data_IF_078575116177
#
_entry.id   IF_078575116177
#
_cell.length_a   1.000
_cell.length_b   1.000
_cell.length_c   1.000
_cell.angle_alpha   90.00
_cell.angle_beta   90.00
_cell.angle_gamma   90.00
#
_symmetry.space_group_name_H-M   'P 1'
#
loop_
_entity.id
_entity.type
_entity.pdbx_description
1 polymer ?
#
# COMPACT_ATOMS: atom_id res chain seq x y z
N UNK A 1 25.55 -7.67 -0.22
CA UNK A 1 25.25 -7.21 -2.08
C UNK A 1 25.88 -5.61 -2.50
N UNK A 2 25.78 -5.80 -3.82
CA UNK A 2 26.65 -4.83 -4.29
C UNK A 2 25.75 -4.09 -5.21
N UNK A 3 25.26 -2.57 -5.35
CA UNK A 3 24.59 -2.13 -5.60
C UNK A 3 25.30 -0.73 -6.74
N UNK A 4 24.82 -0.82 -7.89
CA UNK A 4 25.27 0.39 -8.58
C UNK A 4 24.04 1.88 -8.17
N UNK A 5 24.84 3.09 -8.25
CA UNK A 5 24.36 4.23 -8.20
C UNK A 5 24.29 5.03 -9.27
N UNK A 6 23.48 5.83 -9.91
CA UNK A 6 23.57 6.34 -10.74
C UNK A 6 23.42 7.54 -10.35
N UNK A 7 24.14 8.96 -10.41
CA UNK A 7 23.49 10.22 -10.15
C UNK A 7 23.44 11.15 -10.97
N UNK A 8 22.84 12.35 -11.35
CA UNK A 8 23.17 13.31 -12.26
C UNK A 8 23.88 14.23 -11.95
N UNK A 9 24.95 14.44 -12.73
CA UNK A 9 25.88 15.69 -12.30
C UNK A 9 25.19 16.88 -12.13
N UNK A 10 25.58 17.84 -11.17
CA UNK A 10 24.28 18.84 -11.01
C UNK A 10 22.97 18.83 -11.17
N UNK A 11 22.62 17.43 -10.51
CA UNK A 11 21.01 17.30 -10.75
C UNK A 11 20.78 16.71 -9.56
N UNK A 12 19.31 15.97 -9.05
CA UNK A 12 18.55 15.70 -8.14
C UNK A 12 18.45 14.15 -8.56
N UNK A 13 18.75 13.88 -9.79
CA UNK A 13 17.88 12.27 -9.71
C UNK A 13 19.05 11.06 -9.28
N UNK A 14 18.21 9.80 -8.77
CA UNK A 14 19.45 9.13 -8.59
C UNK A 14 18.71 8.05 -8.51
N UNK A 15 19.22 6.61 -9.38
CA UNK A 15 18.94 5.54 -10.00
C UNK A 15 19.74 4.61 -9.38
N UNK A 16 18.90 3.34 -8.60
CA UNK A 16 20.17 2.35 -7.95
C UNK A 16 19.56 0.94 -8.64
N UNK A 17 21.00 -0.02 -9.47
CA UNK A 17 20.82 -1.39 -9.33
C UNK A 17 21.23 -2.27 -8.96
N UNK A 18 20.85 -3.34 -8.95
CA UNK A 18 21.73 -4.41 -7.95
C UNK A 18 22.57 -5.16 -8.92
N UNK A 19 23.71 -5.36 -8.39
CA UNK A 19 24.82 -6.14 -8.98
C UNK A 19 24.85 -7.35 -8.59
N UNK A 20 24.81 -7.46 -7.71
CA UNK A 20 24.69 -9.40 -6.85
C UNK A 20 25.47 -9.53 -5.81
N UNK A 21 26.17 -10.48 -5.27
CA UNK A 21 27.00 -10.77 -4.47
C UNK A 21 28.73 -10.61 -4.62
N UNK A 22 28.62 -10.79 -6.06
CA UNK A 22 30.25 -11.23 -6.69
C UNK A 22 30.03 -9.65 -7.68
N UNK A 23 31.34 -9.23 -7.44
CA UNK A 23 31.03 -8.06 -8.63
C UNK A 23 33.16 -7.98 -9.17
N UNK A 24 32.91 -8.22 -10.64
CA UNK A 24 34.27 -7.83 -11.11
C UNK A 24 35.12 -6.88 -10.33
N UNK A 25 36.74 -7.39 -10.70
CA UNK A 25 37.53 -6.08 -10.19
C UNK A 25 37.22 -4.88 -11.08
N UNK A 26 36.58 -3.88 -10.66
CA UNK A 26 35.73 -2.61 -11.26
C UNK A 26 36.10 -1.57 -10.69
N UNK A 27 36.52 -0.46 -11.51
CA UNK A 27 36.23 1.00 -10.36
C UNK A 27 35.22 1.18 -9.75
N UNK A 28 35.37 1.56 -8.43
CA UNK A 28 34.21 1.75 -7.18
C UNK A 28 33.34 3.13 -8.11
N UNK A 29 33.94 3.75 -8.64
CA UNK A 29 33.09 4.71 -8.97
C UNK A 29 34.20 5.54 -10.48
N UNK A 30 32.70 6.29 -10.94
CA UNK A 30 33.85 6.71 -12.33
C UNK A 30 32.52 7.57 -12.71
N UNK A 31 32.34 8.54 -13.59
CA UNK A 31 31.67 9.62 -14.72
C UNK A 31 32.11 9.70 -15.83
N UNK A 32 30.56 9.71 -16.48
CA UNK A 32 30.45 9.22 -18.30
C UNK A 32 29.80 10.94 -18.37
N UNK A 33 30.11 11.24 -19.80
CA UNK A 33 28.78 12.07 -20.05
C UNK A 33 28.01 11.05 -20.85
N UNK A 34 27.06 11.96 -21.27
CA UNK A 34 25.57 11.27 -22.10
C UNK A 34 26.15 10.37 -23.37
N UNK A 35 26.55 11.34 -24.20
CA UNK A 35 26.72 10.87 -25.05
C UNK A 35 27.89 9.94 -25.22
N UNK A 36 28.84 9.71 -24.26
CA UNK A 36 29.76 8.43 -24.32
C UNK A 36 29.02 7.24 -23.47
N UNK A 37 28.13 7.32 -22.72
CA UNK A 37 27.17 6.61 -22.11
C UNK A 37 26.41 5.94 -23.23
N UNK A 38 25.73 6.57 -24.34
CA UNK A 38 24.82 6.43 -25.74
C UNK A 38 25.34 6.03 -26.10
N UNK A 39 26.93 5.80 -26.28
CA UNK A 39 27.64 5.27 -27.44
C UNK A 39 28.30 3.84 -27.11
N UNK A 40 28.59 4.05 -25.47
CA UNK A 40 28.97 3.18 -24.51
C UNK A 40 27.66 1.45 -24.48
N UNK A 41 26.46 1.49 -24.65
CA UNK A 41 25.15 0.98 -24.59
C UNK A 41 25.08 0.15 -25.94
N UNK A 42 25.73 0.77 -27.39
CA UNK A 42 25.71 0.40 -28.39
C UNK A 42 26.26 -0.81 -28.19
N UNK A 43 27.43 -0.91 -27.73
CA UNK A 43 28.02 -2.50 -27.87
C UNK A 43 28.31 -3.48 -26.43
N UNK A 44 27.37 -2.75 -25.69
CA UNK A 44 26.80 -3.57 -24.60
C UNK A 44 25.84 -4.76 -24.78
N UNK A 45 25.71 -6.17 -24.45
CA UNK A 45 25.16 -7.03 -24.51
C UNK A 45 23.56 -6.62 -23.91
N UNK A 46 22.40 -7.09 -24.50
CA UNK A 46 20.92 -7.08 -23.79
C UNK A 46 21.32 -7.62 -22.36
N UNK A 47 21.14 -6.73 -21.19
CA UNK A 47 20.94 -7.64 -19.95
C UNK A 47 20.67 -6.48 -19.13
N UNK A 48 19.79 -6.72 -18.11
CA UNK A 48 19.21 -5.97 -17.09
C UNK A 48 19.75 -4.64 -16.85
N UNK A 49 21.48 -4.88 -16.94
CA UNK A 49 22.24 -3.82 -16.44
C UNK A 49 22.36 -2.84 -17.82
N UNK A 50 22.33 -3.14 -19.24
CA UNK A 50 21.72 -1.99 -20.04
C UNK A 50 20.68 -1.77 -20.15
N UNK A 51 19.53 -2.31 -19.96
CA UNK A 51 18.02 -1.86 -19.79
C UNK A 51 18.27 -0.49 -18.63
N UNK A 52 18.80 -0.61 -17.87
CA UNK A 52 19.18 0.36 -16.34
C UNK A 52 19.48 1.59 -17.05
N UNK A 53 20.83 1.31 -17.83
CA UNK A 53 21.58 2.76 -17.94
C UNK A 53 20.58 3.19 -19.34
N UNK A 54 20.00 2.52 -20.33
CA UNK A 54 18.68 3.30 -21.20
C UNK A 54 17.68 3.79 -20.44
N UNK A 55 17.03 3.36 -19.12
CA UNK A 55 16.21 3.90 -18.41
C UNK A 55 17.18 5.56 -17.83
N UNK A 56 18.05 5.00 -17.40
CA UNK A 56 19.12 6.88 -16.97
C UNK A 56 18.87 7.60 -17.97
N UNK A 57 19.21 7.11 -19.29
CA UNK A 57 19.29 8.29 -20.10
C UNK A 57 17.68 8.64 -20.33
N UNK A 58 16.51 7.48 -21.13
CA UNK A 58 15.64 8.21 -21.40
C UNK A 58 14.99 8.78 -20.20
N UNK A 59 15.13 8.69 -19.08
CA UNK A 59 14.85 9.78 -17.60
C UNK A 59 15.34 10.65 -17.24
N UNK A 60 16.56 11.52 -18.11
CA UNK A 60 17.28 12.46 -17.54
C UNK A 60 17.61 12.96 -18.67
N UNK A 61 17.33 14.37 -18.54
CA UNK A 61 18.30 15.46 -19.70
C UNK A 61 19.63 15.72 -19.23
N UNK A 62 20.19 15.38 -18.00
CA UNK A 62 21.70 16.16 -17.83
C UNK A 62 22.65 15.25 -18.90
N UNK A 63 23.65 15.93 -18.84
CA UNK A 63 24.79 15.75 -19.87
C UNK A 63 25.85 15.09 -19.13
N UNK A 64 25.77 14.81 -18.13
CA UNK A 64 26.55 13.98 -17.38
C UNK A 64 26.23 13.36 -16.02
N UNK A 65 26.75 12.44 -15.98
CA UNK A 65 26.43 11.00 -14.88
C UNK A 65 27.89 10.74 -14.09
N UNK A 66 27.39 10.31 -12.89
CA UNK A 66 28.34 10.05 -11.46
C UNK A 66 27.97 8.14 -11.38
N UNK A 67 28.69 7.34 -11.52
CA UNK A 67 28.00 6.16 -11.30
C UNK A 67 29.37 5.81 -9.79
N UNK A 68 28.25 4.90 -9.11
CA UNK A 68 29.18 4.69 -7.58
C UNK A 68 29.02 3.30 -7.17
N UNK A 69 29.72 2.04 -7.06
CA UNK A 69 29.47 0.85 -6.75
C UNK A 69 29.43 0.92 -5.15
N UNK A 70 28.47 0.77 -4.61
CA UNK A 70 28.31 0.30 -3.16
C UNK A 70 28.29 -0.65 -2.98
N UNK A 71 29.17 -1.18 -1.59
CA UNK A 71 28.68 -2.31 -1.13
C UNK A 71 27.61 -1.85 0.26
N UNK A 72 26.26 -2.99 -0.17
CA UNK A 72 25.40 -2.38 0.99
C UNK A 72 25.35 -3.67 1.52
N UNK A 73 25.47 -3.48 3.02
CA UNK A 73 25.62 -4.81 3.95
C UNK A 73 24.01 -5.10 3.56
N UNK A 74 23.53 -6.91 3.44
CA UNK A 74 22.18 -7.22 3.31
C UNK A 74 21.83 -6.61 4.62
N UNK A 75 20.67 -5.78 4.81
CA UNK A 75 19.89 -4.90 4.96
C UNK A 75 18.81 -6.29 4.80
N UNK A 76 18.49 -7.31 5.28
CA UNK A 76 17.22 -8.09 5.36
C UNK A 76 16.31 -6.84 4.93
N UNK A 77 16.02 -6.53 3.95
CA UNK A 77 14.75 -6.65 3.14
C UNK A 77 14.95 -8.58 3.56
N UNK A 78 14.13 -8.53 4.55
CA UNK A 78 13.63 -9.73 5.14
C UNK A 78 12.54 -9.52 3.63
N UNK A 79 11.75 -9.81 2.57
CA UNK A 79 10.81 -10.45 2.59
C UNK A 79 9.85 -11.08 3.55
N UNK A 80 9.45 -10.49 4.88
CA UNK A 80 9.00 -10.89 5.84
C UNK A 80 7.38 -11.22 5.04
N UNK A 81 7.22 -12.50 4.73
CA UNK A 81 5.80 -12.16 4.19
C UNK A 81 5.22 -12.07 5.27
N UNK A 82 4.64 -10.44 5.51
CA UNK A 82 3.82 -10.56 6.41
C UNK A 82 2.23 -11.12 6.47
N UNK A 83 2.15 -10.99 4.91
CA UNK A 83 1.32 -11.90 5.01
C UNK A 83 0.92 -13.28 5.05
N UNK A 84 0.18 -13.74 6.06
CA UNK A 84 0.45 -15.77 6.38
C UNK A 84 -0.99 -16.08 5.03
N UNK A 85 -0.53 -17.43 5.11
CA UNK A 85 -1.49 -18.01 4.40
C UNK A 85 -2.59 -18.52 5.20
N UNK A 86 -3.49 -19.05 4.78
CA UNK A 86 -5.03 -19.22 5.01
C UNK A 86 -4.86 -20.75 6.22
N UNK A 87 -3.85 -21.64 5.68
CA UNK A 87 -3.03 -22.88 6.68
C UNK A 87 -2.74 -22.09 7.97
N UNK A 88 -2.68 -20.65 8.15
CA UNK A 88 -2.17 -20.19 9.74
C UNK A 88 -3.31 -19.46 9.94
N UNK A 89 -3.73 -19.83 11.30
CA UNK A 89 -5.04 -18.93 11.61
C UNK A 89 -4.70 -17.29 13.04
N UNK A 90 -5.08 -16.96 12.71
CA UNK A 90 -4.85 -16.21 13.19
C UNK A 90 -4.90 -16.02 14.79
N UNK A 91 -4.57 -15.27 15.44
CA UNK A 91 -5.00 -14.70 17.09
C UNK A 91 -6.23 -13.89 17.38
N UNK A 92 -6.40 -14.58 18.20
CA UNK A 92 -8.58 -13.78 18.42
C UNK A 92 -8.32 -12.72 18.50
N UNK A 93 -8.75 -11.58 18.30
CA UNK A 93 -9.01 -9.87 19.14
C UNK A 93 -7.84 -9.16 18.21
N UNK A 94 -7.16 -9.16 17.37
CA UNK A 94 -6.18 -8.37 16.38
C UNK A 94 -6.77 -7.73 15.43
N UNK A 95 -6.41 -7.10 14.93
CA UNK A 95 -6.52 -6.31 13.47
C UNK A 95 -5.91 -7.11 12.91
N UNK A 96 -6.95 -7.40 11.58
CA UNK A 96 -5.89 -8.00 9.95
C UNK A 96 -6.38 -7.26 9.39
N UNK A 97 -5.58 -7.29 8.10
CA UNK A 97 -5.73 -7.14 6.67
C UNK A 97 -6.11 -7.98 5.83
N UNK A 98 -7.00 -8.09 5.07
CA UNK A 98 -7.37 -9.70 4.78
C UNK A 98 -6.91 -9.51 3.24
N UNK A 99 -6.15 -10.18 2.15
CA UNK A 99 -6.33 -9.71 0.70
C UNK A 99 -7.00 -11.29 -0.08
N UNK A 100 -8.09 -10.58 -0.43
CA UNK A 100 -8.80 -11.50 -0.81
C UNK A 100 -8.54 -12.04 -2.53
N UNK A 101 -9.11 -13.46 -2.87
CA UNK A 101 -8.79 -13.86 -3.71
C UNK A 101 -9.44 -13.11 -5.17
N UNK A 102 -10.13 -12.41 -5.32
CA UNK A 102 -10.66 -11.08 -6.12
C UNK A 102 -8.98 -9.94 -5.86
N UNK A 103 -8.30 -10.62 -5.41
CA UNK A 103 -7.18 -8.91 -5.20
C UNK A 103 -7.84 -7.83 -4.85
N UNK A 104 -8.62 -8.13 -3.58
CA UNK A 104 -8.90 -6.62 -3.38
C UNK A 104 -8.36 -6.84 -1.79
N UNK A 105 -8.40 -5.72 -1.03
CA UNK A 105 -8.52 -5.17 0.76
C UNK A 105 -9.16 -5.43 1.47
N UNK A 106 -9.57 -5.94 2.53
CA UNK A 106 -10.44 -6.03 3.31
C UNK A 106 -9.63 -5.36 4.92
N UNK A 107 -9.77 -4.36 5.54
CA UNK A 107 -9.63 -3.96 6.86
C UNK A 107 -10.71 -2.89 7.93
N UNK A 108 -10.60 -3.14 8.74
CA UNK A 108 -10.02 -3.74 9.90
C UNK A 108 -10.96 -5.21 9.77
N UNK A 109 -10.24 -6.43 9.88
CA UNK A 109 -11.26 -7.41 10.11
C UNK A 109 -10.48 -8.05 11.25
N UNK A 110 -11.53 -8.56 11.99
CA UNK A 110 -11.18 -9.87 13.34
C UNK A 110 -11.48 -11.21 12.96
N UNK A 111 -10.69 -11.97 13.35
CA UNK A 111 -10.90 -13.28 13.29
C UNK A 111 -11.67 -14.20 14.41
N UNK A 112 -12.83 -14.70 15.10
CA UNK A 112 -13.78 -15.24 15.59
C UNK A 112 -13.81 -16.36 15.82
N UNK A 113 -13.04 -17.21 16.32
CA UNK A 113 -12.57 -18.77 16.65
C UNK A 113 -13.47 -19.23 17.02
N UNK A 114 -14.90 -18.74 17.39
CA UNK A 114 -15.99 -19.73 17.81
C UNK A 114 -16.67 -20.05 16.42
N UNK A 115 -16.73 -18.82 15.83
CA UNK A 115 -17.76 -19.36 14.67
C UNK A 115 -16.33 -19.48 12.95
N UNK A 116 -15.27 -19.44 13.40
CA UNK A 116 -14.05 -19.66 12.61
C UNK A 116 -14.49 -18.48 11.25
N UNK A 117 -15.01 -17.78 11.20
CA UNK A 117 -15.25 -16.69 9.87
C UNK A 117 -14.21 -15.56 10.70
N UNK A 118 -14.30 -14.70 9.46
CA UNK A 118 -12.76 -13.33 9.57
C UNK A 118 -14.68 -12.12 9.16
N UNK A 119 -14.53 -11.30 10.55
CA UNK A 119 -15.46 -10.43 10.89
C UNK A 119 -15.41 -8.81 10.17
N UNK A 120 -15.26 -8.04 9.19
CA UNK A 120 -15.52 -7.27 8.80
C UNK A 120 -16.29 -5.95 9.07
N UNK A 121 -16.33 -4.71 9.09
CA UNK A 121 -17.56 -3.77 9.22
C UNK A 121 -18.19 -3.87 7.77
N UNK A 122 -17.60 -4.29 6.74
CA UNK A 122 -18.97 -4.58 5.80
C UNK A 122 -20.08 -6.09 5.64
N UNK A 123 -19.59 -6.86 6.46
CA UNK A 123 -19.85 -8.09 6.96
C UNK A 123 -18.72 -9.41 6.95
N UNK A 124 -19.47 -10.78 6.74
CA UNK A 124 -18.61 -11.82 6.93
C UNK A 124 -17.63 -12.46 5.65
N UNK A 125 -16.40 -12.48 5.92
CA UNK A 125 -15.56 -12.96 4.94
C UNK A 125 -15.30 -14.10 5.31
N UNK A 126 -15.50 -15.11 4.27
CA UNK A 126 -14.88 -16.50 4.41
C UNK A 126 -13.70 -16.77 4.00
N UNK A 127 -12.78 -18.19 4.86
CA UNK A 127 -12.16 -18.46 4.29
C UNK A 127 -11.52 -18.65 3.12
N UNK A 128 -12.29 -19.13 2.33
CA UNK A 128 -11.85 -19.93 0.93
C UNK A 128 -11.94 -18.67 0.45
N UNK A 129 -12.26 -17.34 0.45
CA UNK A 129 -12.40 -15.58 -0.11
C UNK A 129 -11.51 -14.86 -0.44
N UNK A 130 -10.43 -15.49 1.16
CA UNK A 130 -9.19 -15.32 1.43
C UNK A 130 -8.07 -15.74 0.82
N UNK A 131 -7.01 -14.91 0.42
CA UNK A 131 -5.90 -15.54 0.10
C UNK A 131 -4.54 -15.95 0.92
N UNK A 132 -4.59 -14.45 1.78
CA UNK A 132 -3.38 -14.19 2.99
C UNK A 132 -4.32 -13.22 3.49
N UNK A 133 -3.31 -13.32 4.87
CA UNK A 133 -4.03 -11.61 5.78
C UNK A 133 -2.49 -11.96 6.43
N UNK A 134 -3.25 -10.78 6.91
CA UNK A 134 -1.88 -9.99 7.75
C UNK A 134 -2.16 -9.16 9.25
N UNK A 135 -1.22 -9.04 9.93
CA UNK A 135 -1.91 -7.68 10.85
C UNK A 135 -1.85 -6.64 10.66
N UNK A 136 -2.51 -6.00 11.28
CA UNK A 136 -2.79 -4.48 10.65
C UNK A 136 -1.45 -3.55 11.24
N UNK A 137 -1.28 -4.27 12.43
CA UNK A 137 -0.23 -3.22 12.92
C UNK A 137 1.16 -3.75 12.64
N UNK A 138 1.35 -5.14 11.90
CA UNK A 138 2.86 -5.63 11.15
C UNK A 138 3.20 -5.25 9.98
N UNK A 139 1.46 -4.60 9.32
CA UNK A 139 1.60 -4.44 8.21
C UNK A 139 1.88 -2.71 8.10
N UNK A 140 1.48 -2.07 8.99
CA UNK A 140 1.77 -0.78 9.40
C UNK A 140 3.19 -0.34 9.47
N UNK A 141 3.42 -1.13 10.29
CA UNK A 141 5.29 -1.07 10.41
C UNK A 141 6.24 -1.59 9.82
N UNK A 142 5.67 -2.33 8.48
CA UNK A 142 6.59 -2.69 7.54
C UNK A 142 6.51 -1.59 6.43
N UNK A 143 4.96 -0.86 6.18
CA UNK A 143 5.02 0.31 5.13
C UNK A 143 5.65 1.53 5.96
N UNK A 144 5.90 1.63 7.32
CA UNK A 144 6.45 3.01 7.57
C UNK A 144 5.31 3.78 7.98
N UNK A 145 4.52 3.27 8.08
CA UNK A 145 3.10 4.06 8.34
C UNK A 145 2.63 4.36 9.95
N UNK A 146 3.25 5.24 10.23
CA UNK A 146 3.05 6.38 12.04
C UNK A 146 1.66 6.98 12.00
N UNK A 147 0.97 6.14 13.03
CA UNK A 147 0.01 6.57 13.97
C UNK A 147 0.23 8.03 13.79
N UNK A 148 -1.00 8.79 13.65
CA UNK A 148 -1.25 10.50 13.86
C UNK A 148 -0.84 11.02 14.73
N UNK A 149 -0.60 11.96 14.61
CA UNK A 149 -0.01 12.36 16.83
C UNK A 149 -1.28 12.73 17.38
N UNK A 150 -1.79 12.87 18.71
CA UNK A 150 -2.29 12.66 19.49
C UNK A 150 -3.64 14.60 19.16
N UNK A 151 -2.87 15.35 18.78
CA UNK A 151 -3.26 16.32 18.48
C UNK A 151 -4.46 16.85 17.38
N UNK A 152 -3.76 16.11 16.45
CA UNK A 152 -3.59 15.96 15.29
C UNK A 152 -4.91 14.82 15.11
N UNK A 153 -5.19 13.71 15.74
CA UNK A 153 -5.99 13.24 15.91
C UNK A 153 -7.46 13.85 17.21
N UNK A 154 -7.56 14.82 17.87
CA UNK A 154 -8.46 15.31 19.17
C UNK A 154 -9.01 16.21 17.50
N UNK A 155 -8.33 17.11 16.65
CA UNK A 155 -8.42 18.08 15.86
C UNK A 155 -9.77 16.79 14.36
N UNK A 156 -9.52 16.04 14.29
CA UNK A 156 -10.03 14.94 13.33
C UNK A 156 -11.35 14.44 14.16
N UNK A 157 -11.35 14.03 15.33
CA UNK A 157 -12.25 13.39 16.23
C UNK A 157 -13.67 14.61 16.09
N UNK A 158 -12.84 16.01 15.81
CA UNK A 158 -13.92 17.21 16.78
C UNK A 158 -14.66 17.86 15.32
N UNK A 159 -13.83 17.03 13.99
CA UNK A 159 -14.31 17.84 12.95
C UNK A 159 -15.41 16.79 12.41
N UNK A 160 -15.12 15.22 12.80
CA UNK A 160 -16.25 14.39 12.43
C UNK A 160 -17.37 14.54 13.26
N UNK A 161 -17.60 14.88 14.59
CA UNK A 161 -18.37 15.75 15.54
C UNK A 161 -18.90 16.39 14.99
N UNK A 162 -18.95 17.14 14.37
CA UNK A 162 -19.30 18.48 13.59
C UNK A 162 -19.85 18.38 12.58
N UNK A 163 -19.31 17.47 11.78
CA UNK A 163 -20.05 16.75 10.39
C UNK A 163 -20.93 16.21 10.13
N UNK A 164 -21.11 15.32 11.50
CA UNK A 164 -22.74 14.25 12.05
C UNK A 164 -23.58 14.69 13.06
N UNK A 165 -24.59 16.25 12.59
CA UNK A 165 -25.50 16.74 13.28
C UNK A 165 -26.53 15.84 13.89
N UNK A 166 -26.36 14.44 13.69
CA UNK A 166 -27.51 13.80 14.31
C UNK A 166 -26.76 12.64 15.17
N UNK A 167 -26.38 12.53 15.88
CA UNK A 167 -26.58 11.45 17.40
C UNK A 167 -27.12 11.91 18.19
N UNK A 168 -28.27 12.18 18.07
CA UNK A 168 -29.31 12.32 19.44
C UNK A 168 -30.36 11.02 18.29
N UNK A 169 -30.64 10.14 18.94
CA UNK A 169 -31.44 8.96 18.63
C UNK A 169 -33.01 9.37 19.08
N UNK A 170 -33.50 9.86 17.59
CA UNK A 170 -34.69 10.63 17.22
C UNK A 170 -35.53 9.61 16.60
N UNK A 171 -36.36 8.60 16.98
CA UNK A 171 -37.25 7.27 15.95
C UNK A 171 -38.12 7.95 15.24
N UNK A 172 -37.94 9.44 14.86
CA UNK A 172 -39.20 10.12 13.94
C UNK A 172 -38.31 9.97 12.50
N UNK A 173 -36.88 10.65 12.52
CA UNK A 173 -36.25 10.63 11.79
C UNK A 173 -35.73 9.43 10.61
N UNK A 174 -35.71 8.16 11.50
CA UNK A 174 -35.88 6.72 10.99
C UNK A 174 -37.15 6.60 10.36
N UNK A 175 -38.54 7.44 10.47
CA UNK A 175 -39.86 6.85 9.40
C UNK A 175 -39.94 8.00 8.78
N UNK A 176 -39.13 9.14 8.48
CA UNK A 176 -38.89 9.78 7.45
C UNK A 176 -37.97 9.30 6.49
N UNK A 177 -36.69 8.56 6.96
CA UNK A 177 -35.89 7.90 5.78
C UNK A 177 -36.58 6.91 5.41
N UNK A 178 -37.29 6.22 6.32
CA UNK A 178 -37.92 4.89 5.30
C UNK A 178 -39.05 5.41 4.50
N UNK A 179 -39.33 6.42 5.12
CA UNK A 179 -41.13 6.54 4.23
C UNK A 179 -40.08 7.30 2.57
N UNK A 180 -39.46 8.08 2.50
CA UNK A 180 -38.57 8.86 1.77
C UNK A 180 -38.02 7.56 1.08
N UNK A 181 -37.52 6.53 1.31
CA UNK A 181 -36.89 5.42 0.44
C UNK A 181 -37.96 4.59 -0.01
N UNK A 182 -39.34 4.83 0.63
CA UNK A 182 -40.38 4.05 -0.06
C UNK A 182 -41.07 4.65 -0.79
N UNK A 183 -41.20 5.57 -1.01
CA UNK A 183 -42.02 7.17 -1.58
C UNK A 183 -40.67 7.14 -3.41
N UNK A 184 -39.29 7.02 -3.24
CA UNK A 184 -38.95 7.05 -4.17
C UNK A 184 -39.01 5.46 -5.34
N UNK A 185 -38.81 4.55 -4.16
CA UNK A 185 -39.03 3.14 -5.11
C UNK A 185 -40.59 2.55 -5.68
N UNK A 186 -42.00 3.43 -4.76
CA UNK A 186 -43.43 3.23 -5.00
C UNK A 186 -43.75 4.59 -5.30
N UNK A 187 -43.86 5.45 -6.42
CA UNK A 187 -44.36 7.00 -5.96
C UNK A 187 -45.16 6.99 -6.03
N UNK A 188 -46.88 6.00 -6.44
CA UNK A 188 -48.21 6.08 -6.56
C UNK A 188 -48.33 5.39 -5.30
N UNK A 189 -47.53 4.70 -3.91
CA UNK A 189 -48.07 4.47 -2.93
C UNK A 189 -48.72 5.77 -1.58
N UNK A 190 -49.97 5.79 -1.50
CA UNK A 190 -50.38 6.39 -0.41
C UNK A 190 -50.02 5.89 0.62
N UNK A 191 -48.86 6.11 1.80
CA UNK A 191 -49.20 5.84 3.44
C UNK A 191 -49.86 6.26 4.15
N UNK A 192 -50.85 5.58 3.99
CA UNK A 192 -51.91 6.44 5.88
C UNK A 192 -51.21 5.34 7.00
N UNK A 193 -51.09 6.24 8.00
CA UNK A 193 -50.71 5.71 9.20
C UNK A 193 -51.92 5.76 10.03
N UNK A 194 -52.53 4.68 10.97
CA UNK A 194 -53.34 5.00 11.80
C UNK A 194 -52.87 4.72 12.93
N UNK A 195 -52.57 6.06 14.38
CA UNK A 195 -52.12 6.26 15.37
C UNK A 195 -53.30 5.71 16.50
N UNK A 196 -52.82 4.53 17.04
CA UNK A 196 -53.40 4.07 17.84
C UNK A 196 -53.10 4.99 19.46
#
# INVERSE_FOLDING_TARGET
MYHLIAKEVHGIKTWTHVLGKDIPNVPKSFSVDRYNLSVSLMFLPQSDLKDFFKGVLASSSKLAFSFEIQKVEESTYQTVSIFKGMDVIPETGRELVLHMVTGQFLAPAIYKKSCGHFHTPGGEARPYMIKEWAYQDELNQALGLEPVDSETLEQLNKRADADNPNTGFNPEKIFDAITEAISEIFPEAKVQVRKS
#
